data_IF_237114220704
#
_entry.id   IF_237114220704
#
_cell.length_a   1.000
_cell.length_b   1.000
_cell.length_c   1.000
_cell.angle_alpha   90.00
_cell.angle_beta   90.00
_cell.angle_gamma   90.00
#
_symmetry.space_group_name_H-M   'P 1'
#
loop_
_entity.id
_entity.type
_entity.pdbx_description
1 polymer ?
#
# COMPACT_ATOMS: atom_id res chain seq x y z
N UNK A 1 -14.09 -14.38 -21.72
CA UNK A 1 -14.65 -13.64 -19.53
C UNK A 1 -13.95 -14.94 -19.08
N UNK A 2 -12.46 -15.34 -18.61
CA UNK A 2 -12.77 -16.45 -17.52
C UNK A 2 -12.94 -15.52 -16.68
N UNK A 3 -14.25 -16.89 -16.18
CA UNK A 3 -15.04 -16.10 -14.92
C UNK A 3 -14.14 -16.97 -14.03
N UNK A 4 -12.90 -16.79 -13.52
CA UNK A 4 -12.14 -17.86 -12.50
C UNK A 4 -12.81 -17.18 -11.17
N UNK A 5 -13.87 -18.32 -10.59
CA UNK A 5 -13.82 -18.11 -8.98
C UNK A 5 -12.89 -17.25 -8.30
N UNK A 6 -11.70 -17.87 -8.45
CA UNK A 6 -10.34 -17.34 -8.17
C UNK A 6 -10.29 -15.63 -7.98
N UNK A 7 -10.30 -15.07 -9.12
CA UNK A 7 -10.28 -13.73 -9.66
C UNK A 7 -11.72 -12.81 -8.68
N UNK A 8 -12.66 -13.24 -8.65
CA UNK A 8 -13.80 -12.96 -7.50
C UNK A 8 -13.25 -13.19 -6.10
N UNK A 9 -12.58 -14.03 -5.87
CA UNK A 9 -12.16 -14.42 -4.75
C UNK A 9 -11.01 -13.29 -3.97
N UNK A 10 -9.88 -13.25 -4.82
CA UNK A 10 -9.35 -12.24 -5.07
C UNK A 10 -9.55 -10.65 -4.55
N UNK A 11 -10.90 -10.10 -5.70
CA UNK A 11 -11.60 -9.07 -5.45
C UNK A 11 -11.64 -8.75 -3.86
N UNK A 12 -12.61 -9.77 -3.42
CA UNK A 12 -13.32 -10.06 -1.81
C UNK A 12 -12.62 -9.99 -0.87
N UNK A 13 -11.33 -10.80 -1.21
CA UNK A 13 -10.18 -11.04 -0.19
C UNK A 13 -9.81 -9.33 0.03
N UNK A 14 -8.89 -8.78 -1.14
CA UNK A 14 -8.43 -7.24 -1.25
C UNK A 14 -9.66 -6.71 -0.99
N UNK A 15 -10.83 -6.46 -1.33
CA UNK A 15 -11.60 -5.45 -0.81
C UNK A 15 -11.85 -5.37 0.96
N UNK A 16 -11.72 -6.56 1.80
CA UNK A 16 -11.77 -6.67 3.18
C UNK A 16 -10.63 -6.53 3.52
N UNK A 17 -9.28 -6.51 3.28
CA UNK A 17 -8.46 -6.22 3.41
C UNK A 17 -8.29 -4.81 3.41
N UNK A 18 -8.38 -4.02 2.39
CA UNK A 18 -8.84 -2.25 1.74
C UNK A 18 -9.61 -2.15 3.26
N UNK A 19 -11.01 -2.91 3.47
CA UNK A 19 -11.50 -2.29 3.86
C UNK A 19 -11.64 -1.57 5.66
N UNK A 20 -11.25 -3.50 5.89
CA UNK A 20 -9.94 -3.08 7.30
C UNK A 20 -8.78 -2.06 7.93
N UNK A 21 -8.23 -2.22 6.53
CA UNK A 21 -6.91 -1.46 6.81
C UNK A 21 -7.39 0.38 6.71
N UNK A 22 -8.23 0.46 6.12
CA UNK A 22 -8.99 2.16 5.94
C UNK A 22 -9.50 2.42 7.64
N UNK A 23 -10.72 1.44 7.80
CA UNK A 23 -11.79 1.58 8.92
C UNK A 23 -10.85 1.09 10.33
N UNK A 24 -10.23 0.36 10.59
CA UNK A 24 -9.56 -0.08 11.77
C UNK A 24 -8.93 1.22 12.33
N UNK A 25 -8.95 2.06 13.37
CA UNK A 25 -8.63 2.71 13.76
C UNK A 25 -8.29 2.39 15.43
N UNK A 26 -7.26 2.52 15.77
CA UNK A 26 -6.21 1.96 16.68
C UNK A 26 -7.19 2.69 18.26
N UNK A 27 -6.78 2.30 19.43
CA UNK A 27 -7.26 2.63 20.44
C UNK A 27 -7.04 4.23 20.86
N UNK A 28 -6.61 4.66 20.10
CA UNK A 28 -6.00 6.23 20.32
C UNK A 28 -7.04 6.95 19.60
N UNK A 29 -7.39 6.11 18.63
CA UNK A 29 -8.98 7.05 17.55
C UNK A 29 -7.80 7.51 16.39
N UNK A 30 -6.77 7.60 16.32
CA UNK A 30 -5.81 8.05 14.93
C UNK A 30 -6.09 6.34 13.92
N UNK A 31 -5.78 7.18 12.59
CA UNK A 31 -5.63 6.01 11.52
C UNK A 31 -4.04 6.31 10.70
N UNK A 32 -3.17 5.60 11.35
CA UNK A 32 -2.13 6.27 10.83
C UNK A 32 -1.21 5.38 10.16
N UNK A 33 -2.23 4.07 9.33
CA UNK A 33 -2.25 3.53 8.24
C UNK A 33 -1.65 3.96 6.81
N UNK A 34 -2.64 5.14 6.67
CA UNK A 34 -2.55 5.86 5.49
C UNK A 34 -1.36 6.73 5.31
N UNK A 35 -0.96 7.83 6.29
CA UNK A 35 0.77 7.95 6.62
C UNK A 35 1.52 7.54 6.00
N UNK A 36 1.57 6.01 7.32
CA UNK A 36 2.58 4.94 7.02
C UNK A 36 2.51 4.52 5.17
N UNK A 37 1.38 4.11 4.80
CA UNK A 37 1.60 3.89 3.76
C UNK A 37 2.09 4.80 2.63
N UNK A 38 1.98 6.20 2.66
CA UNK A 38 2.25 7.09 1.76
C UNK A 38 4.05 7.30 2.10
N UNK A 39 4.31 7.55 3.29
CA UNK A 39 5.81 7.32 4.22
C UNK A 39 6.39 6.77 3.27
N UNK A 40 6.08 5.07 2.89
CA UNK A 40 6.57 4.35 3.31
C UNK A 40 6.81 4.38 1.42
N UNK A 41 5.46 4.54 0.66
CA UNK A 41 6.03 4.79 -1.03
C UNK A 41 6.94 6.04 -0.88
N UNK A 42 6.83 7.14 -0.31
CA UNK A 42 7.67 8.44 -0.82
C UNK A 42 9.23 8.20 -0.46
N UNK A 43 9.45 7.14 0.62
CA UNK A 43 10.63 6.60 0.26
C UNK A 43 11.34 5.92 -0.68
N UNK A 44 10.71 4.77 -1.11
CA UNK A 44 10.75 4.25 -1.64
C UNK A 44 11.42 4.91 -3.42
N UNK A 45 10.26 6.24 -3.54
CA UNK A 45 10.57 6.93 -4.46
C UNK A 45 12.02 7.48 -4.44
N UNK A 46 12.12 8.19 -2.95
CA UNK A 46 13.34 9.11 -3.00
C UNK A 46 14.40 8.43 -2.76
N UNK A 47 14.33 6.87 -2.23
CA UNK A 47 15.30 5.82 -2.82
C UNK A 47 15.70 5.87 -4.40
N UNK A 48 14.87 5.82 -5.14
CA UNK A 48 15.18 5.28 -6.50
C UNK A 48 15.93 6.68 -7.07
N UNK A 49 15.21 8.14 -7.07
CA UNK A 49 15.68 8.76 -6.85
C UNK A 49 17.53 9.41 -6.85
N UNK A 50 17.46 9.27 -5.27
CA UNK A 50 18.80 9.23 -4.45
C UNK A 50 19.78 8.09 -5.34
N UNK A 51 19.52 6.83 -5.36
CA UNK A 51 20.22 6.15 -5.90
C UNK A 51 20.86 5.65 -7.93
N UNK A 52 19.91 6.59 -8.27
CA UNK A 52 19.84 6.38 -10.07
C UNK A 52 20.44 7.68 -10.37
N UNK A 53 19.02 8.76 -9.86
CA UNK A 53 19.63 10.41 -10.75
C UNK A 53 20.81 11.17 -9.96
N UNK A 54 20.98 10.89 -8.30
CA UNK A 54 21.75 11.97 -7.75
C UNK A 54 23.04 10.66 -7.76
N UNK A 55 23.55 9.71 -7.27
CA UNK A 55 24.34 9.05 -6.99
C UNK A 55 24.81 8.33 -8.27
N UNK A 56 24.20 7.70 -9.29
CA UNK A 56 24.04 6.96 -10.61
C UNK A 56 25.40 5.82 -10.44
N UNK A 57 24.74 4.80 -9.03
CA UNK A 57 25.02 3.62 -8.73
C UNK A 57 24.59 2.74 -9.19
N UNK A 58 22.64 2.78 -9.52
CA UNK A 58 21.90 1.96 -10.35
C UNK A 58 21.90 2.08 -11.83
#
# INVERSE_FOLDING_TARGET
>A
MSGSLIDWAFLLVTGFISYHALTHRNEDGENDIGHLLFGAIALLFFFRVLMVDILKVL
#
